data_IF_168020850891
#
_entry.id   IF_168020850891
#
_cell.length_a   1.000
_cell.length_b   1.000
_cell.length_c   1.000
_cell.angle_alpha   90.00
_cell.angle_beta   90.00
_cell.angle_gamma   90.00
#
_symmetry.space_group_name_H-M   'P 1'
#
loop_
_entity.id
_entity.type
_entity.pdbx_description
1 polymer ?
#
# COMPACT_ATOMS: atom_id res chain seq x y z
N UNK A 1 18.70 4.11 11.12
CA UNK A 1 18.12 4.19 11.80
C UNK A 1 17.03 3.30 12.34
N UNK A 2 16.20 3.21 13.26
CA UNK A 2 15.21 1.79 13.99
C UNK A 2 14.01 2.49 13.40
N UNK A 3 14.06 1.37 12.41
CA UNK A 3 12.41 1.51 11.54
C UNK A 3 11.23 0.45 11.97
N UNK A 4 10.44 0.62 12.22
CA UNK A 4 9.15 -0.06 12.28
C UNK A 4 8.54 -0.14 10.97
N UNK A 5 8.23 -1.44 10.97
CA UNK A 5 7.48 -1.59 8.97
C UNK A 5 5.95 -2.51 9.67
N UNK A 6 4.82 -1.86 9.39
CA UNK A 6 3.48 -2.33 9.27
C UNK A 6 3.25 -3.23 8.21
N UNK A 7 3.74 -4.55 8.03
CA UNK A 7 2.91 -4.93 7.25
C UNK A 7 4.21 -4.89 5.62
N UNK A 8 5.22 -5.92 5.74
CA UNK A 8 6.48 -5.49 5.06
C UNK A 8 6.87 -7.15 4.08
N UNK A 9 6.04 -7.94 3.94
CA UNK A 9 6.60 -9.52 3.56
C UNK A 9 6.23 -9.68 2.09
N UNK A 10 5.56 -8.73 1.51
CA UNK A 10 4.69 -9.17 -0.02
C UNK A 10 4.78 -8.07 -0.03
N UNK A 11 5.41 -7.90 -2.21
CA UNK A 11 5.25 -6.70 -2.57
C UNK A 11 5.98 -5.40 -2.26
N UNK A 12 4.73 -4.53 -2.32
CA UNK A 12 5.64 -2.66 -1.80
C UNK A 12 6.36 -2.61 -0.41
N UNK A 13 5.42 -3.71 0.23
CA UNK A 13 6.20 -3.28 1.73
C UNK A 13 7.76 -4.58 1.76
N UNK A 14 7.61 -5.72 1.25
CA UNK A 14 8.90 -6.21 0.91
C UNK A 14 10.24 -5.42 0.14
N UNK A 15 9.60 -4.36 -0.58
CA UNK A 15 10.57 -3.93 -1.07
C UNK A 15 11.24 -2.63 -0.43
N UNK A 16 10.24 -2.17 0.59
CA UNK A 16 10.64 -1.58 1.13
C UNK A 16 11.35 -1.76 2.58
N UNK A 17 11.24 -2.94 2.62
CA UNK A 17 11.94 -3.67 3.95
C UNK A 17 13.91 -3.93 3.10
N UNK A 18 13.34 -4.70 1.78
CA UNK A 18 14.73 -4.58 1.71
C UNK A 18 15.50 -3.75 0.66
N UNK A 19 15.12 -2.53 0.63
CA UNK A 19 16.04 -1.12 1.03
C UNK A 19 16.01 -0.17 2.04
N UNK A 20 15.44 -0.43 3.30
CA UNK A 20 16.07 -0.40 4.32
C UNK A 20 16.77 -1.15 5.03
N UNK A 21 16.81 -2.22 4.74
CA UNK A 21 17.97 -3.31 5.30
C UNK A 21 19.22 -2.98 4.28
N UNK A 22 19.23 -2.81 2.79
CA UNK A 22 20.40 -2.29 2.52
C UNK A 22 21.52 -0.91 2.56
N UNK A 23 20.28 0.31 2.94
CA UNK A 23 20.95 1.34 3.97
C UNK A 23 21.09 1.05 5.06
N UNK A 24 21.54 -0.43 5.40
CA UNK A 24 21.89 -0.14 7.11
C UNK A 24 21.44 0.14 8.09
N UNK A 25 19.72 0.12 7.78
CA UNK A 25 18.78 0.69 8.78
C UNK A 25 18.55 -1.06 9.58
N UNK A 26 18.71 -0.89 11.03
CA UNK A 26 17.59 -2.03 12.25
C UNK A 26 15.96 -1.90 11.94
N UNK A 27 15.07 -2.50 10.99
CA UNK A 27 14.36 -3.11 11.05
C UNK A 27 13.41 -4.04 11.52
N UNK A 28 12.27 -3.57 12.06
CA UNK A 28 11.25 -4.79 12.51
C UNK A 28 10.01 -4.60 12.34
N UNK A 29 9.81 -6.04 11.43
CA UNK A 29 8.79 -6.36 10.31
C UNK A 29 7.08 -6.97 11.38
N UNK A 30 6.27 -5.94 11.58
CA UNK A 30 5.51 -6.45 12.03
C UNK A 30 4.14 -7.40 10.81
N UNK A 31 3.75 -8.73 11.04
CA UNK A 31 3.14 -9.62 10.06
C UNK A 31 2.88 -10.40 10.65
N UNK A 32 2.06 -10.88 9.95
CA UNK A 32 0.97 -12.41 10.45
C UNK A 32 1.45 -13.88 11.20
N UNK A 33 2.71 -13.67 9.43
CA UNK A 33 3.54 -14.97 9.69
C UNK A 33 3.09 -16.03 8.12
N UNK A 34 2.23 -15.46 8.04
CA UNK A 34 1.58 -16.24 6.57
C UNK A 34 2.58 -16.46 5.25
N UNK A 35 3.10 -15.52 5.27
CA UNK A 35 4.01 -14.99 3.68
C UNK A 35 5.36 -14.48 4.18
N UNK A 36 6.20 -15.38 4.45
CA UNK A 36 7.70 -14.89 4.57
C UNK A 36 9.09 -15.33 2.87
N UNK A 37 9.25 -14.31 2.60
CA UNK A 37 10.01 -14.52 1.36
C UNK A 37 10.88 -15.40 1.53
N UNK A 38 11.50 -16.14 0.73
CA UNK A 38 12.54 -17.16 1.35
C UNK A 38 13.21 -17.43 -0.23
N UNK A 39 14.66 -16.87 -0.54
CA UNK A 39 15.52 -16.02 0.85
C UNK A 39 14.80 -14.61 0.80
N UNK A 40 15.58 -14.40 2.15
CA UNK A 40 15.10 -12.79 2.02
C UNK A 40 15.99 -12.28 3.24
N UNK A 41 16.00 -11.12 3.47
CA UNK A 41 17.04 -10.17 4.10
C UNK A 41 16.71 -10.25 5.99
N UNK A 42 18.01 -10.43 6.85
CA UNK A 42 17.93 -10.49 7.93
C UNK A 42 17.58 -9.42 9.16
N UNK A 43 15.93 -9.11 8.71
CA UNK A 43 15.64 -8.36 9.80
C UNK A 43 15.07 -9.06 10.81
N UNK A 44 14.48 -8.11 11.78
CA UNK A 44 13.41 -7.95 12.98
C UNK A 44 12.31 -8.71 12.50
N UNK A 45 11.77 -10.05 13.35
CA UNK A 45 10.26 -9.90 12.80
C UNK A 45 8.92 -10.02 14.10
N UNK A 46 7.91 -9.44 13.89
CA UNK A 46 7.04 -9.73 14.77
C UNK A 46 6.07 -9.84 14.56
N UNK A 47 5.78 -11.60 15.07
CA UNK A 47 4.49 -12.63 14.26
C UNK A 47 3.40 -12.04 15.03
N UNK A 48 2.56 -11.12 14.87
CA UNK A 48 1.18 -10.42 15.09
C UNK A 48 0.14 -9.80 14.08
N UNK A 49 -1.20 -10.02 14.34
CA UNK A 49 -1.89 -9.33 13.72
C UNK A 49 -1.86 -7.68 13.91
N UNK A 50 -2.07 -7.02 13.23
CA UNK A 50 -1.88 -5.69 13.82
C UNK A 50 -2.78 -4.87 14.89
N UNK A 51 -4.60 -5.47 14.59
CA UNK A 51 -5.44 -5.98 15.68
C UNK A 51 -5.06 -5.95 16.78
N UNK A 52 -3.95 -6.96 17.00
CA UNK A 52 -3.34 -7.17 18.31
C UNK A 52 -1.93 -6.87 18.77
N UNK A 53 -1.53 -5.99 18.27
CA UNK A 53 0.06 -5.42 18.61
C UNK A 53 -0.09 -4.89 19.48
N UNK A 54 -0.89 -3.99 20.45
CA UNK A 54 -1.04 -4.04 21.79
C UNK A 54 -0.46 -5.19 22.74
N UNK A 55 -0.63 -6.09 22.22
CA UNK A 55 -0.06 -7.34 22.82
C UNK A 55 1.61 -6.98 23.25
N UNK A 56 2.17 -6.74 22.39
CA UNK A 56 3.58 -6.46 21.97
C UNK A 56 3.99 -5.02 22.15
N UNK A 57 3.23 -4.05 22.60
CA UNK A 57 3.76 -3.09 23.35
C UNK A 57 5.35 -2.87 24.08
N UNK A 58 5.77 -3.71 24.52
CA UNK A 58 6.82 -3.78 25.48
C UNK A 58 7.92 -4.22 24.73
N UNK A 59 8.06 -5.17 23.45
CA UNK A 59 9.02 -5.40 22.26
C UNK A 59 8.85 -3.93 21.27
N UNK A 60 7.98 -3.25 21.19
CA UNK A 60 8.22 -2.51 20.32
C UNK A 60 8.90 -0.86 21.53
N UNK A 61 8.64 -0.97 22.42
CA UNK A 61 9.11 -0.25 23.13
C UNK A 61 11.01 -0.64 23.55
N UNK A 62 10.96 -1.73 23.33
CA UNK A 62 12.32 -1.88 23.14
C UNK A 62 13.31 -1.79 22.05
N UNK A 63 12.63 -1.96 20.86
CA UNK A 63 12.81 -1.84 19.72
C UNK A 63 13.47 -0.24 19.42
N UNK A 64 12.12 -0.08 20.23
CA UNK A 64 12.67 2.62 19.96
C UNK A 64 12.60 2.91 18.63
N UNK A 65 11.68 2.11 17.73
CA UNK A 65 11.49 3.01 16.73
C UNK A 65 11.82 4.35 16.69
N UNK A 66 12.53 4.61 15.66
CA UNK A 66 12.82 6.28 15.25
C UNK A 66 12.08 6.67 14.14
N UNK A 67 11.28 6.04 13.28
CA UNK A 67 10.74 6.10 12.13
C UNK A 67 9.44 5.16 12.01
N UNK A 68 8.54 5.12 11.20
CA UNK A 68 7.49 3.89 10.62
C UNK A 68 7.12 4.04 9.65
N UNK A 69 7.08 3.09 8.91
CA UNK A 69 6.34 2.90 7.69
C UNK A 69 4.83 2.15 8.07
N UNK A 70 3.86 2.40 7.63
CA UNK A 70 2.88 1.72 7.53
C UNK A 70 2.18 1.37 6.22
N UNK A 71 2.91 0.21 5.79
CA UNK A 71 2.35 -0.36 4.37
C UNK A 71 0.84 -0.90 3.78
N UNK A 72 0.43 -1.39 4.88
CA UNK A 72 -0.54 -1.97 4.91
C UNK A 72 -2.08 -1.58 5.82
N UNK A 73 -2.44 -0.43 5.54
CA UNK A 73 -3.35 -0.28 6.28
C UNK A 73 -4.78 -0.50 5.20
N UNK A 74 -5.71 -0.77 5.48
CA UNK A 74 -6.81 -0.86 3.92
C UNK A 74 -8.44 0.07 5.10
N UNK A 75 -8.10 -0.26 6.08
CA UNK A 75 -9.31 0.55 6.48
C UNK A 75 -8.92 1.62 7.72
N UNK A 76 -9.85 2.33 8.15
CA UNK A 76 -9.33 3.34 9.57
C UNK A 76 -9.44 2.32 10.92
N UNK A 77 -10.37 1.39 11.34
CA UNK A 77 -9.90 0.41 12.40
C UNK A 77 -8.53 -0.39 12.27
N UNK A 78 -7.94 -0.85 10.94
CA UNK A 78 -6.29 -0.53 11.26
C UNK A 78 -5.56 -0.08 11.74
N UNK A 79 -5.50 1.32 11.64
CA UNK A 79 -5.01 2.44 12.27
C UNK A 79 -5.56 2.89 13.73
N UNK A 80 -6.35 2.88 14.05
CA UNK A 80 -7.05 2.65 14.91
C UNK A 80 -6.31 1.78 16.34
N UNK A 81 -6.40 0.83 15.93
CA UNK A 81 -5.65 -0.79 16.04
C UNK A 81 -4.18 -0.49 16.52
N UNK A 82 -3.33 -0.05 16.25
CA UNK A 82 -2.15 0.86 16.34
C UNK A 82 -1.48 1.89 17.05
N UNK A 83 -2.41 3.06 17.02
CA UNK A 83 -2.14 4.59 17.17
C UNK A 83 -1.81 4.43 18.94
N UNK A 84 -2.61 3.30 19.47
CA UNK A 84 -1.96 3.57 20.98
C UNK A 84 -0.55 2.71 21.32
N UNK A 85 0.04 1.90 20.15
CA UNK A 85 1.50 1.25 20.40
C UNK A 85 2.66 1.98 19.95
N UNK A 86 2.06 2.81 18.75
CA UNK A 86 3.06 2.91 17.81
C UNK A 86 3.69 4.44 18.55
N UNK A 87 4.95 4.65 18.62
CA UNK A 87 5.23 5.56 19.18
C UNK A 87 5.26 7.29 18.23
N UNK A 88 5.18 8.18 18.41
CA UNK A 88 4.86 9.18 17.63
C UNK A 88 6.14 10.11 17.57
N UNK A 89 6.57 9.72 16.66
CA UNK A 89 8.34 9.76 15.66
C UNK A 89 7.83 9.54 14.06
N UNK A 90 8.38 10.85 12.93
CA UNK A 90 8.46 10.11 11.56
C UNK A 90 7.87 9.48 11.24
N UNK A 91 6.64 8.89 10.25
CA UNK A 91 5.89 8.29 10.07
C UNK A 91 5.34 8.48 8.39
N UNK A 92 5.24 7.30 7.56
CA UNK A 92 5.10 7.49 6.52
C UNK A 92 4.21 6.16 6.26
N UNK A 93 2.67 6.56 5.51
CA UNK A 93 1.84 5.73 5.34
C UNK A 93 1.64 5.51 3.81
N UNK A 94 0.97 4.20 3.48
CA UNK A 94 1.00 4.31 1.92
C UNK A 94 -0.53 4.15 1.89
N UNK A 95 -0.72 4.74 1.05
CA UNK A 95 -2.65 5.39 0.53
C UNK A 95 -2.82 4.83 -0.79
N UNK A 96 -3.63 5.75 -1.48
CA UNK A 96 -3.94 4.91 -2.87
C UNK A 96 -4.33 6.50 -3.59
N UNK A 97 -4.28 6.24 -4.72
CA UNK A 97 -4.79 7.65 -5.87
C UNK A 97 -6.12 6.95 -6.17
N UNK A 98 -6.99 6.25 -5.35
CA UNK A 98 -8.23 5.37 -5.46
C UNK A 98 -9.18 6.88 -4.63
N UNK A 99 -8.51 7.58 -3.62
CA UNK A 99 -9.10 8.33 -3.30
C UNK A 99 -9.40 9.77 -4.06
N UNK A 100 -8.94 9.89 -4.96
CA UNK A 100 -8.89 10.61 -5.56
C UNK A 100 -10.49 10.87 -6.59
N UNK A 101 -11.77 11.76 -7.13
CA UNK A 101 -12.81 11.69 -7.35
C UNK A 101 -12.65 10.63 -8.85
N UNK A 102 -11.40 11.51 -9.30
CA UNK A 102 -11.14 10.23 -10.94
C UNK A 102 -11.17 8.97 -10.56
N UNK A 103 -10.99 8.14 -10.11
CA UNK A 103 -11.10 6.98 -9.41
C UNK A 103 -12.52 6.32 -9.54
N UNK A 104 -13.64 7.30 -9.36
CA UNK A 104 -14.84 7.17 -9.47
C UNK A 104 -15.26 6.98 -10.82
N UNK A 105 -14.88 7.65 -11.54
CA UNK A 105 -15.01 7.95 -12.86
C UNK A 105 -14.68 6.23 -14.04
N UNK A 106 -13.29 6.02 -13.70
CA UNK A 106 -12.86 4.93 -14.18
C UNK A 106 -14.31 3.60 -13.68
N UNK A 107 -14.52 3.82 -12.21
CA UNK A 107 -15.82 2.50 -12.05
C UNK A 107 -17.13 2.96 -12.54
N UNK A 108 -17.39 4.02 -13.12
CA UNK A 108 -18.81 4.55 -13.60
C UNK A 108 -18.68 4.37 -15.03
N UNK A 109 -17.75 4.68 -15.72
CA UNK A 109 -17.38 4.87 -17.09
C UNK A 109 -17.65 6.01 -17.35
N UNK A 110 -17.27 7.64 -16.61
CA UNK A 110 -17.83 8.93 -17.06
C UNK A 110 -16.52 9.66 -16.33
N UNK A 111 -15.69 10.24 -17.31
CA UNK A 111 -14.78 11.34 -16.97
C UNK A 111 -15.38 12.64 -15.94
N UNK A 112 -14.83 12.44 -14.44
CA UNK A 112 -15.35 13.36 -13.71
C UNK A 112 -14.42 14.06 -12.84
N UNK A 113 -12.90 14.36 -13.41
CA UNK A 113 -12.01 15.53 -13.29
C UNK A 113 -11.33 15.40 -14.05
N UNK A 114 -10.46 16.39 -14.24
CA UNK A 114 -9.22 16.62 -15.20
C UNK A 114 -8.60 15.88 -14.88
N UNK A 115 -7.43 15.74 -15.61
CA UNK A 115 -5.76 15.12 -15.64
C UNK A 115 -5.09 16.25 -16.40
N UNK A 116 -3.57 16.18 -15.75
CA UNK A 116 -3.37 15.19 -15.03
C UNK A 116 -3.87 15.61 -13.76
N UNK A 117 -3.78 14.46 -12.58
CA UNK A 117 -4.35 14.43 -11.07
C UNK A 117 -3.29 15.10 -10.40
N UNK A 118 -3.66 16.21 -9.62
CA UNK A 118 -2.29 17.13 -8.71
C UNK A 118 -3.05 16.82 -7.10
N UNK A 119 -1.58 16.69 -6.50
CA UNK A 119 -2.27 16.58 -4.77
C UNK A 119 -3.45 16.99 -4.14
N UNK A 120 -3.85 18.29 -4.22
CA UNK A 120 -5.39 19.06 -4.39
C UNK A 120 -6.50 18.34 -5.34
N UNK A 121 -6.41 17.63 -6.28
CA UNK A 121 -7.43 17.30 -6.79
C UNK A 121 -8.64 16.54 -5.71
N UNK A 122 -9.86 16.69 -6.32
CA UNK A 122 -10.66 16.41 -5.49
C UNK A 122 -10.98 14.95 -5.03
N UNK A 123 -11.08 15.10 -3.87
CA UNK A 123 -11.27 13.54 -3.18
C UNK A 123 -12.36 13.17 -3.72
N UNK A 124 -12.79 11.56 -3.61
CA UNK A 124 -14.30 10.79 -4.09
C UNK A 124 -15.30 11.06 -2.85
N UNK A 125 -16.46 11.59 -3.46
CA UNK A 125 -17.57 11.29 -1.97
C UNK A 125 -18.08 10.24 -1.87
N UNK A 126 -18.15 9.28 -2.68
CA UNK A 126 -18.26 7.28 -2.80
C UNK A 126 -17.27 7.11 -1.58
N UNK A 127 -17.89 6.48 -0.13
CA UNK A 127 -17.29 5.69 0.73
C UNK A 127 -17.43 4.27 0.01
N UNK A 128 -16.34 3.77 1.09
CA UNK A 128 -16.33 2.32 1.00
C UNK A 128 -16.59 1.33 -0.48
N UNK A 129 -15.79 1.99 -1.22
CA UNK A 129 -15.75 1.61 -2.96
C UNK A 129 -16.15 0.07 -3.43
N UNK A 130 -15.89 -0.98 -2.25
CA UNK A 130 -16.62 -2.16 -2.43
C UNK A 130 -17.35 -2.59 -1.56
N UNK A 131 -18.29 -2.18 -1.06
CA UNK A 131 -19.34 -2.43 -0.20
C UNK A 131 -20.44 -2.67 -1.17
N UNK A 132 -20.98 -4.28 -0.18
CA UNK A 132 -21.54 -4.86 -1.33
C UNK A 132 -21.81 -4.90 -2.64
N UNK A 133 -20.42 -4.40 -3.66
CA UNK A 133 -20.11 -4.67 -4.67
C UNK A 133 -18.66 -6.08 -5.59
N UNK A 134 -18.19 -6.38 -4.11
CA UNK A 134 -16.67 -7.54 -4.22
C UNK A 134 -15.91 -6.37 -4.71
N UNK A 135 -14.92 -6.85 -3.90
CA UNK A 135 -13.37 -5.77 -4.25
C UNK A 135 -12.32 -6.68 -5.14
N UNK A 136 -11.55 -6.52 -5.33
CA UNK A 136 -10.47 -7.86 -5.87
C UNK A 136 -10.07 -8.14 -4.22
N UNK A 137 -9.29 -9.73 -4.96
CA UNK A 137 -9.31 -10.57 -3.75
C UNK A 137 -8.31 -9.82 -2.83
N UNK A 138 -8.66 -10.78 -1.28
CA UNK A 138 -8.01 -9.32 -0.44
C UNK A 138 -8.27 -8.34 0.08
N UNK A 139 -9.29 -7.52 -0.71
CA UNK A 139 -9.83 -5.95 0.03
C UNK A 139 -11.14 -6.57 0.45
N UNK A 140 -11.14 -6.04 1.97
CA UNK A 140 -12.10 -5.69 2.70
C UNK A 140 -13.24 -5.39 2.11
N UNK A 141 -14.52 -5.29 2.46
CA UNK A 141 -15.92 -4.31 2.30
C UNK A 141 -15.66 -3.08 2.46
N UNK A 142 -15.23 -3.25 3.84
CA UNK A 142 -14.91 -1.83 4.32
C UNK A 142 -13.87 -1.00 4.39
N UNK A 143 -13.06 -1.34 2.75
CA UNK A 143 -11.66 -0.84 2.54
C UNK A 143 -12.02 0.85 2.39
N UNK A 144 -11.08 1.72 2.78
CA UNK A 144 -11.45 3.11 2.61
C UNK A 144 -10.31 3.61 3.27
N UNK A 145 -9.44 4.08 2.01
CA UNK A 145 -8.50 4.64 2.21
C UNK A 145 -8.48 6.12 2.57
N UNK A 146 -9.72 7.03 2.59
CA UNK A 146 -9.55 8.06 2.96
C UNK A 146 -9.81 8.61 4.62
N UNK A 147 -10.33 7.03 4.81
CA UNK A 147 -10.60 6.70 7.03
C UNK A 147 -8.93 6.86 7.33
N UNK A 148 -8.07 5.49 6.14
CA UNK A 148 -6.67 5.66 7.31
C UNK A 148 -5.74 6.98 6.94
N UNK A 149 -5.98 7.54 5.68
CA UNK A 149 -5.44 9.43 5.58
C UNK A 149 -5.93 10.12 7.02
N UNK A 150 -7.04 9.77 7.06
CA UNK A 150 -7.87 10.72 8.49
C UNK A 150 -7.08 10.25 9.88
N UNK A 151 -7.09 8.89 10.19
CA UNK A 151 -6.95 8.37 11.12
C UNK A 151 -4.97 8.68 11.71
N UNK A 152 -4.24 9.14 10.50
CA UNK A 152 -2.94 9.26 10.53
C UNK A 152 -2.56 10.75 10.46
N UNK A 153 -3.36 11.61 9.87
CA UNK A 153 -3.24 12.76 10.13
C UNK A 153 -3.41 13.70 11.20
N UNK A 154 -3.67 12.85 12.22
CA UNK A 154 -3.50 13.60 13.91
C UNK A 154 -2.05 13.19 14.36
N UNK A 155 -1.39 12.46 13.40
CA UNK A 155 -0.27 12.19 13.79
C UNK A 155 0.88 13.28 13.28
N UNK A 156 1.01 13.89 12.42
CA UNK A 156 1.64 14.39 11.24
C UNK A 156 2.42 13.36 10.37
N UNK A 157 1.82 12.74 9.68
CA UNK A 157 2.01 11.20 9.03
C UNK A 157 1.98 11.88 7.69
N UNK A 158 3.20 11.48 6.66
CA UNK A 158 3.29 12.19 5.45
C UNK A 158 2.41 10.69 4.74
N UNK A 159 1.58 11.00 3.70
CA UNK A 159 0.64 10.12 3.09
C UNK A 159 1.04 10.28 1.72
N UNK A 160 1.49 8.71 1.34
CA UNK A 160 2.23 8.56 -0.44
C UNK A 160 0.70 8.01 -1.31
N UNK A 161 0.21 9.12 -1.73
CA UNK A 161 -1.20 8.26 -2.39
C UNK A 161 -0.52 7.99 -4.01
N UNK A 162 -0.09 6.44 -3.68
CA UNK A 162 0.44 5.25 -4.64
C UNK A 162 -0.62 5.16 -6.17
N UNK A 163 -0.01 5.49 -7.15
CA UNK A 163 -0.68 5.10 -8.31
C UNK A 163 -1.05 2.95 -8.15
N UNK A 164 -1.42 2.68 -9.40
CA UNK A 164 -1.53 1.74 -9.60
C UNK A 164 -0.20 1.14 -9.96
N UNK A 165 0.57 0.28 -8.53
CA UNK A 165 1.98 -0.07 -8.33
C UNK A 165 1.58 -1.74 -9.26
N UNK A 166 3.31 -1.94 -9.83
CA UNK A 166 3.44 -2.99 -10.23
C UNK A 166 4.40 -3.97 -10.28
N UNK A 167 4.70 -5.17 -10.66
CA UNK A 167 6.41 -5.76 -10.35
C UNK A 167 6.22 -6.68 -9.74
N UNK A 168 7.72 -7.00 -9.68
CA UNK A 168 7.85 -8.94 -9.12
C UNK A 168 7.10 -9.01 -7.35
N UNK A 169 6.43 -9.98 -7.08
CA UNK A 169 5.78 -10.29 -6.01
C UNK A 169 4.08 -9.34 -5.91
N UNK A 170 3.90 -8.62 -7.20
CA UNK A 170 2.40 -8.32 -7.38
C UNK A 170 1.37 -9.53 -7.22
N UNK A 171 0.46 -9.89 -5.95
CA UNK A 171 -0.13 -10.94 -6.32
C UNK A 171 -1.32 -10.69 -6.90
N UNK A 172 -1.68 -9.75 -7.50
CA UNK A 172 -2.65 -9.13 -8.78
C UNK A 172 -2.26 -10.01 -10.35
N UNK A 173 -0.73 -9.49 -10.23
CA UNK A 173 -0.40 -10.61 -11.55
C UNK A 173 -1.04 -9.40 -12.11
N UNK A 174 -1.00 -7.91 -12.20
CA UNK A 174 -1.56 -6.83 -12.79
C UNK A 174 -1.01 -7.48 -14.43
N UNK A 175 0.20 -7.68 -14.20
CA UNK A 175 0.64 -7.73 -15.96
C UNK A 175 0.47 -9.11 -16.82
N UNK A 176 0.24 -10.13 -16.19
CA UNK A 176 0.06 -11.05 -16.55
C UNK A 176 -1.32 -11.13 -17.65
N UNK A 177 -1.62 -10.42 -17.66
CA UNK A 177 -2.87 -10.07 -19.18
C UNK A 177 -2.28 -9.75 -20.23
N UNK A 178 -0.99 -9.12 -19.78
CA UNK A 178 0.16 -8.80 -21.43
C UNK A 178 0.72 -9.56 -21.25
N UNK A 179 1.51 -10.42 -20.42
CA UNK A 179 3.00 -11.22 -20.32
C UNK A 179 2.15 -12.59 -21.04
N UNK A 180 1.18 -12.92 -20.57
CA UNK A 180 0.90 -14.22 -20.74
C UNK A 180 0.44 -14.62 -22.59
N UNK A 181 0.06 -13.58 -22.95
CA UNK A 181 -0.21 -13.66 -24.56
C UNK A 181 0.92 -13.01 -25.21
N UNK A 182 2.30 -12.15 -25.18
CA UNK A 182 3.76 -12.48 -25.28
C UNK A 182 3.89 -13.54 -25.49
N UNK A 183 4.40 -14.34 -23.96
CA UNK A 183 4.77 -15.80 -23.65
C UNK A 183 3.99 -16.72 -24.77
N UNK A 184 2.67 -16.70 -25.31
CA UNK A 184 2.11 -17.46 -25.80
C UNK A 184 2.42 -16.85 -27.89
N UNK A 185 3.32 -15.91 -27.65
CA UNK A 185 3.61 -15.85 -29.00
C UNK A 185 2.31 -14.72 -29.90
N UNK A 186 1.55 -14.50 -29.15
CA UNK A 186 0.22 -13.32 -29.54
C UNK A 186 1.17 -11.95 -30.62
N UNK A 187 0.65 -11.55 -31.08
CA UNK A 187 1.27 -10.55 -31.85
C UNK A 187 0.09 -9.41 -31.66
N UNK A 188 -1.01 -9.74 -31.42
CA UNK A 188 -2.34 -8.68 -31.22
C UNK A 188 -2.74 -9.20 -29.84
N UNK A 189 -3.09 -7.94 -29.54
CA UNK A 189 -4.16 -8.07 -28.17
C UNK A 189 -5.47 -6.63 -28.22
N UNK A 190 -6.75 -7.12 -27.97
CA UNK A 190 -7.41 -6.69 -28.26
C UNK A 190 -7.44 -5.31 -27.23
N UNK A 191 -7.88 -4.05 -27.16
CA UNK A 191 -7.51 -2.79 -26.29
C UNK A 191 -9.03 -1.99 -26.09
N UNK A 192 -9.22 -1.16 -25.94
CA UNK A 192 -10.51 -0.45 -25.74
C UNK A 192 -9.95 1.33 -26.47
N UNK A 193 -10.42 1.64 -26.37
CA UNK A 193 -10.28 3.03 -27.28
C UNK A 193 -9.09 3.72 -27.01
N UNK A 194 -8.15 3.85 -26.31
CA UNK A 194 -6.85 3.58 -26.23
C UNK A 194 -6.49 5.47 -25.76
N UNK A 195 -7.55 5.94 -25.52
CA UNK A 195 -7.16 7.30 -24.70
C UNK A 195 -7.75 7.31 -23.38
N UNK A 196 -7.63 6.17 -22.52
CA UNK A 196 -7.53 6.04 -21.08
C UNK A 196 -6.10 6.31 -20.19
N UNK A 197 -6.13 7.63 -19.80
CA UNK A 197 -4.69 7.75 -19.20
C UNK A 197 -4.37 7.46 -18.00
N UNK A 198 -3.82 6.38 -17.17
CA UNK A 198 -3.70 5.78 -16.17
C UNK A 198 -1.88 5.89 -15.46
N UNK A 199 -2.32 6.40 -14.38
CA UNK A 199 -0.39 6.47 -13.91
C UNK A 199 -0.40 5.11 -13.42
N UNK A 200 1.13 4.33 -13.80
CA UNK A 200 1.23 3.35 -13.12
C UNK A 200 3.23 3.54 -12.39
N UNK A 201 3.07 3.02 -11.25
CA UNK A 201 4.30 2.72 -11.00
C UNK A 201 5.30 1.43 -10.80
N UNK A 202 6.10 1.07 -11.00
CA UNK A 202 7.02 -0.25 -10.66
C UNK A 202 7.51 -0.27 -9.19
N UNK A 203 7.20 -1.50 -8.91
CA UNK A 203 7.53 -1.40 -6.83
C UNK A 203 8.62 -0.96 -6.26
N UNK A 204 10.12 -0.94 -6.96
CA UNK A 204 11.57 -0.18 -6.54
C UNK A 204 10.94 1.12 -6.67
N UNK A 205 10.04 1.85 -7.09
CA UNK A 205 9.78 3.37 -7.34
C UNK A 205 11.03 4.17 -7.74
N UNK A 206 11.64 3.27 -9.06
CA UNK A 206 12.86 4.31 -9.46
C UNK A 206 11.62 5.32 -10.95
N UNK A 207 11.25 6.25 -10.73
CA UNK A 207 10.75 7.35 -11.74
C UNK A 207 12.16 7.62 -12.24
N UNK A 208 12.52 7.06 -13.60
CA UNK A 208 13.78 6.85 -14.22
C UNK A 208 13.19 9.02 -14.60
N UNK A 209 13.33 9.82 -14.64
CA UNK A 209 13.58 11.25 -15.61
C UNK A 209 15.05 11.17 -16.36
#
# INVERSE_FOLDING_TARGET
>A
MRVLVLGGTTFIGRRIVEQLHERGDQVLVVHRGQHEPDPWVPVGHLHTHRHQLSRHAEKIRDFAPTAVVDAYALTGTDVTAVLGVVPEVPTVVLSSQDVYQAYTGLRTGRCTAAVPLEEHAPLRADRYPYRGTGGPPGIPEDYEKLDVEQAWSGRGAVVLRLPMVYGPHDAQQREEVVLRRIRAGRTRMPIGAGNLLWSRAHEIGRAHV
#
